data_IF_690372644763
#
_entry.id   IF_690372644763
#
_cell.length_a   1.000
_cell.length_b   1.000
_cell.length_c   1.000
_cell.angle_alpha   90.00
_cell.angle_beta   90.00
_cell.angle_gamma   90.00
#
_symmetry.space_group_name_H-M   'P 1'
#
loop_
_entity.id
_entity.type
_entity.pdbx_description
1 polymer ?
#
# COMPACT_ATOMS: atom_id res chain seq x y z
N UNK A 1 -5.70 -16.89 -24.80
CA UNK A 1 -4.49 -17.35 -24.55
C UNK A 1 -4.28 -16.99 -23.06
N UNK A 2 -4.00 -17.55 -22.23
CA UNK A 2 -4.48 -17.35 -20.35
C UNK A 2 -2.84 -16.43 -20.19
N UNK A 3 -3.44 -15.62 -18.90
CA UNK A 3 -1.83 -15.07 -18.18
C UNK A 3 -0.74 -15.59 -17.77
N UNK A 4 -0.89 -17.02 -17.70
CA UNK A 4 -0.06 -18.01 -17.10
C UNK A 4 1.14 -18.01 -18.46
N UNK A 5 1.05 -17.63 -19.65
CA UNK A 5 2.30 -17.90 -20.64
C UNK A 5 3.00 -16.69 -20.13
N UNK A 6 2.64 -15.48 -19.73
CA UNK A 6 3.37 -14.60 -19.77
C UNK A 6 4.77 -13.68 -18.62
N UNK A 7 4.27 -15.09 -17.61
CA UNK A 7 5.14 -14.57 -15.98
C UNK A 7 6.59 -15.60 -16.19
N UNK A 8 6.45 -16.22 -17.26
CA UNK A 8 8.07 -16.62 -17.87
C UNK A 8 9.18 -16.26 -17.79
N UNK A 9 8.76 -14.80 -18.58
CA UNK A 9 9.47 -14.07 -19.39
C UNK A 9 10.95 -13.35 -18.38
N UNK A 10 10.22 -13.61 -17.00
CA UNK A 10 11.05 -12.57 -16.15
C UNK A 10 11.10 -13.66 -14.57
N UNK A 11 11.26 -14.32 -14.72
CA UNK A 11 11.96 -15.27 -14.25
C UNK A 11 13.29 -15.46 -13.98
N UNK A 12 14.34 -14.65 -13.62
CA UNK A 12 15.66 -15.59 -13.74
C UNK A 12 16.01 -16.58 -13.22
N UNK A 13 16.12 -18.00 -14.25
CA UNK A 13 16.97 -19.04 -13.55
C UNK A 13 18.04 -19.04 -12.79
N UNK A 14 18.41 -19.26 -11.87
CA UNK A 14 19.91 -19.34 -11.28
C UNK A 14 20.94 -20.18 -11.93
N UNK A 15 21.68 -19.69 -12.33
CA UNK A 15 22.50 -19.98 -13.52
C UNK A 15 23.35 -21.30 -12.32
N UNK A 16 24.09 -22.77 -13.42
CA UNK A 16 24.28 -23.59 -12.61
C UNK A 16 25.61 -23.22 -13.56
N UNK A 17 26.78 -22.77 -12.58
CA UNK A 17 28.21 -22.47 -12.75
C UNK A 17 29.07 -23.35 -13.22
N UNK A 18 28.70 -24.63 -13.96
CA UNK A 18 30.01 -25.01 -14.33
C UNK A 18 31.41 -24.02 -15.12
N UNK A 19 32.69 -24.42 -14.54
CA UNK A 19 33.69 -23.50 -14.59
C UNK A 19 34.12 -23.45 -16.25
N UNK A 20 34.84 -22.52 -16.94
CA UNK A 20 35.55 -22.60 -18.02
C UNK A 20 34.93 -21.83 -19.27
N UNK A 21 35.17 -20.45 -19.13
CA UNK A 21 35.46 -20.27 -20.48
C UNK A 21 35.53 -18.21 -20.10
N UNK A 22 36.62 -17.64 -20.83
CA UNK A 22 37.04 -16.12 -20.21
C UNK A 22 36.13 -15.29 -20.69
N UNK A 23 34.62 -15.17 -20.43
CA UNK A 23 33.39 -14.26 -20.79
C UNK A 23 33.37 -12.99 -20.03
N UNK A 24 33.47 -12.03 -20.67
CA UNK A 24 33.05 -10.62 -19.91
C UNK A 24 32.01 -10.91 -19.08
N UNK A 25 31.92 -10.79 -17.55
CA UNK A 25 30.60 -10.93 -17.34
C UNK A 25 30.24 -9.73 -17.44
N UNK A 26 28.56 -9.91 -18.15
CA UNK A 26 27.39 -8.80 -18.44
C UNK A 26 27.01 -8.81 -17.06
N UNK A 27 27.68 -7.88 -16.33
CA UNK A 27 26.83 -7.25 -14.92
C UNK A 27 25.13 -6.65 -15.96
N UNK A 28 24.46 -7.59 -15.49
CA UNK A 28 22.63 -6.77 -15.72
C UNK A 28 23.24 -5.48 -15.32
N UNK A 29 22.71 -4.58 -16.04
CA UNK A 29 22.23 -3.20 -15.79
C UNK A 29 21.05 -2.98 -14.26
N UNK A 30 21.28 -2.63 -13.59
CA UNK A 30 20.71 -2.33 -12.18
C UNK A 30 19.52 -1.35 -12.71
N UNK A 31 18.29 -1.54 -11.91
CA UNK A 31 17.46 -0.89 -12.36
C UNK A 31 16.77 0.55 -11.60
N UNK A 32 17.17 1.63 -12.52
CA UNK A 32 17.23 3.00 -12.23
C UNK A 32 16.04 3.38 -11.55
N UNK A 33 16.08 3.67 -9.99
CA UNK A 33 14.84 3.65 -9.57
C UNK A 33 14.53 5.41 -8.64
N UNK A 34 13.72 6.09 -9.15
CA UNK A 34 13.35 7.43 -8.16
C UNK A 34 12.37 7.28 -7.45
N UNK A 35 11.91 8.35 -7.07
CA UNK A 35 11.19 8.50 -5.66
C UNK A 35 10.75 10.36 -5.93
N UNK A 36 9.49 10.37 -5.90
CA UNK A 36 8.34 11.28 -5.49
C UNK A 36 7.70 11.31 -4.19
N UNK A 37 8.09 11.90 -3.59
CA UNK A 37 8.02 12.19 -2.12
C UNK A 37 8.79 11.30 -1.33
N UNK A 38 9.38 12.36 -0.36
CA UNK A 38 10.94 11.53 0.21
C UNK A 38 10.26 11.41 1.69
N UNK A 39 9.40 11.30 2.67
CA UNK A 39 8.71 11.03 3.59
C UNK A 39 9.33 9.92 4.28
N UNK A 40 8.44 9.51 5.60
CA UNK A 40 8.28 8.56 6.69
C UNK A 40 8.45 6.91 5.55
N UNK A 41 7.24 7.15 4.72
CA UNK A 41 7.10 5.59 4.25
C UNK A 41 7.89 5.74 3.31
N UNK A 42 8.48 6.58 2.14
CA UNK A 42 9.46 6.31 1.09
C UNK A 42 10.73 5.79 1.85
N UNK A 43 11.28 6.36 3.13
CA UNK A 43 12.53 5.80 4.07
C UNK A 43 12.34 4.30 4.30
N UNK A 44 10.86 3.99 4.33
CA UNK A 44 10.69 2.73 4.33
C UNK A 44 11.43 1.36 3.21
N UNK A 45 10.87 2.07 2.28
CA UNK A 45 11.14 1.43 0.71
C UNK A 45 12.21 1.56 -0.07
N UNK A 46 12.95 2.74 0.30
CA UNK A 46 14.49 2.92 0.27
C UNK A 46 15.28 1.96 0.85
N UNK A 47 14.95 2.00 1.78
CA UNK A 47 15.89 1.12 3.18
C UNK A 47 15.91 -0.57 2.61
N UNK A 48 14.79 -0.94 2.40
CA UNK A 48 14.47 -2.21 1.79
C UNK A 48 15.17 -2.60 0.13
N UNK A 49 14.83 -1.30 -0.73
CA UNK A 49 15.06 -1.54 -2.10
C UNK A 49 16.88 -1.47 -1.70
N UNK A 50 17.48 -0.78 -0.92
CA UNK A 50 18.99 -0.47 -0.71
C UNK A 50 19.83 -2.05 -0.81
N UNK A 51 18.57 -2.76 -0.18
CA UNK A 51 19.30 -4.25 0.19
C UNK A 51 18.90 -5.14 -1.01
N UNK A 52 18.52 -4.64 -2.23
CA UNK A 52 18.33 -5.27 -3.20
C UNK A 52 20.02 -5.08 -4.80
N UNK A 53 19.93 -6.01 -5.01
CA UNK A 53 21.49 -5.93 -5.78
C UNK A 53 21.43 -5.06 -7.51
N UNK A 54 19.99 -5.56 -7.60
CA UNK A 54 19.91 -5.50 -8.99
C UNK A 54 18.72 -4.07 -8.81
N UNK A 55 18.79 -2.91 -7.69
CA UNK A 55 18.17 -1.71 -7.52
C UNK A 55 19.36 -0.76 -7.32
N UNK A 56 19.25 0.47 -7.67
CA UNK A 56 19.52 1.72 -7.94
C UNK A 56 18.95 2.72 -7.54
N UNK A 57 18.95 3.66 -6.77
CA UNK A 57 18.55 4.38 -6.33
C UNK A 57 18.96 5.91 -6.72
N UNK A 58 18.42 6.51 -7.85
CA UNK A 58 19.50 7.77 -8.38
C UNK A 58 18.87 8.86 -8.40
N UNK A 59 17.05 9.02 -7.85
CA UNK A 59 16.78 10.24 -8.31
C UNK A 59 15.71 10.62 -6.95
N UNK A 60 15.55 11.72 -5.75
CA UNK A 60 14.90 11.98 -4.92
C UNK A 60 14.27 13.36 -5.50
N UNK A 61 12.69 13.13 -5.70
CA UNK A 61 12.03 14.41 -5.31
C UNK A 61 11.14 14.76 -4.26
N UNK A 62 10.79 15.57 -3.67
CA UNK A 62 10.21 16.22 -2.46
C UNK A 62 9.99 17.87 -2.59
N UNK A 63 8.91 18.14 -2.41
CA UNK A 63 8.46 19.43 -2.09
C UNK A 63 9.48 20.15 -0.96
N UNK A 64 9.42 19.29 -0.37
CA UNK A 64 10.87 19.73 1.14
C UNK A 64 11.90 19.57 0.82
N UNK A 65 12.99 20.23 -0.31
CA UNK A 65 14.09 19.87 -1.03
C UNK A 65 15.45 19.22 -0.28
N UNK A 66 15.30 19.39 1.48
CA UNK A 66 16.10 19.71 2.62
C UNK A 66 15.58 17.97 2.12
N UNK A 67 14.83 17.63 2.76
CA UNK A 67 14.26 15.68 2.20
C UNK A 67 14.74 15.27 1.15
N UNK A 68 14.66 15.29 0.12
CA UNK A 68 15.48 15.35 -1.14
C UNK A 68 16.69 15.08 -0.86
N UNK A 69 17.44 16.34 -0.63
CA UNK A 69 18.75 16.14 -0.56
C UNK A 69 19.90 15.54 0.58
N UNK A 70 18.75 15.37 1.56
CA UNK A 70 19.27 14.04 2.67
C UNK A 70 19.40 12.64 2.37
N UNK A 71 18.19 12.39 1.16
CA UNK A 71 17.82 10.74 0.91
C UNK A 71 19.17 10.74 -0.23
N UNK A 72 19.65 11.69 -1.26
CA UNK A 72 20.40 11.75 -2.57
C UNK A 72 21.83 11.66 -1.85
N UNK A 73 22.20 12.10 -0.26
CA UNK A 73 23.14 12.22 0.13
C UNK A 73 23.88 10.63 0.45
N UNK A 74 22.91 9.87 1.13
CA UNK A 74 23.11 8.33 1.36
C UNK A 74 23.24 7.58 -0.20
N UNK A 75 22.37 7.88 -1.22
CA UNK A 75 23.01 6.76 -2.34
C UNK A 75 23.48 7.54 -3.76
N UNK A 76 24.07 8.78 -3.40
CA UNK A 76 25.05 9.20 -4.17
C UNK A 76 23.95 10.07 -5.75
N UNK A 77 22.90 9.92 -4.95
CA UNK A 77 21.65 10.49 -6.53
C UNK A 77 21.27 11.58 -6.48
N UNK A 78 20.53 12.12 -7.44
CA UNK A 78 19.83 13.42 -7.00
C UNK A 78 18.62 14.29 -6.82
N UNK A 79 18.90 15.22 -5.88
CA UNK A 79 17.87 15.60 -5.50
C UNK A 79 17.29 17.11 -6.54
N UNK A 80 15.64 16.76 -6.43
CA UNK A 80 14.87 17.80 -6.90
C UNK A 80 13.86 18.45 -6.21
N UNK A 81 13.50 19.35 -6.17
CA UNK A 81 12.30 19.99 -5.75
C UNK A 81 10.17 20.15 -6.89
N UNK A 82 10.91 19.87 -7.07
CA UNK A 82 10.22 19.24 -8.61
C UNK A 82 10.21 18.05 -9.56
N UNK A 83 8.61 17.22 -9.87
CA UNK A 83 8.92 16.38 -10.48
C UNK A 83 9.11 15.77 -12.00
N UNK A 84 8.90 17.27 -12.77
CA UNK A 84 8.98 17.29 -13.81
C UNK A 84 10.98 17.39 -14.47
N UNK A 85 10.87 18.33 -13.71
CA UNK A 85 12.88 18.50 -13.82
C UNK A 85 13.23 16.95 -13.42
N UNK A 86 12.75 16.78 -12.41
CA UNK A 86 13.56 14.89 -12.32
C UNK A 86 13.55 13.96 -13.11
N UNK A 87 12.23 13.85 -13.86
CA UNK A 87 12.05 13.21 -15.13
C UNK A 87 12.41 13.22 -16.27
N UNK A 88 12.67 15.04 -16.31
CA UNK A 88 13.70 15.36 -17.96
C UNK A 88 15.15 15.47 -17.69
N UNK A 89 15.74 15.23 -16.11
CA UNK A 89 16.98 15.24 -16.01
C UNK A 89 17.64 13.99 -16.03
N UNK A 90 17.11 12.83 -15.15
CA UNK A 90 16.85 11.78 -14.87
C UNK A 90 16.57 10.36 -15.56
N UNK A 91 17.11 9.46 -16.78
CA UNK A 91 16.38 8.61 -17.39
C UNK A 91 15.95 7.43 -16.01
N UNK A 92 15.01 6.92 -15.75
CA UNK A 92 14.45 6.28 -14.80
C UNK A 92 13.78 4.67 -15.47
N UNK A 93 14.48 3.41 -14.95
CA UNK A 93 13.92 2.45 -15.37
C UNK A 93 12.08 2.01 -13.62
N UNK A 94 12.20 3.26 -13.35
CA UNK A 94 11.04 2.85 -12.88
C UNK A 94 11.03 4.03 -11.61
N UNK A 95 9.68 4.12 -11.41
CA UNK A 95 9.53 5.25 -10.33
C UNK A 95 8.82 4.73 -8.67
N UNK A 96 8.67 5.41 -7.45
CA UNK A 96 7.71 4.98 -6.70
C UNK A 96 7.49 6.53 -6.14
N UNK A 97 5.80 6.83 -6.13
CA UNK A 97 4.93 7.85 -5.54
C UNK A 97 4.75 7.46 -3.77
N UNK A 98 5.41 7.91 -3.27
CA UNK A 98 5.08 8.17 -1.80
C UNK A 98 4.40 9.03 -1.30
N UNK A 99 3.10 9.80 -1.65
CA UNK A 99 2.65 10.95 -1.72
C UNK A 99 1.89 10.43 -0.88
N UNK A 100 1.07 11.43 0.26
CA UNK A 100 -0.03 11.69 0.94
C UNK A 100 -1.12 12.07 -0.41
N UNK A 101 -2.64 11.23 0.77
CA UNK A 101 -3.71 11.20 -0.50
C UNK A 101 -4.34 12.29 -1.31
N UNK A 102 -3.88 13.52 -0.56
CA UNK A 102 -4.26 14.20 -1.64
C UNK A 102 -3.11 14.89 -3.14
N UNK A 103 -2.48 14.64 -2.80
CA UNK A 103 -1.24 15.23 -3.46
C UNK A 103 -0.93 14.25 -4.62
N UNK A 104 -1.48 12.92 -4.92
CA UNK A 104 -1.58 11.93 -6.15
C UNK A 104 -2.10 12.91 -7.42
N UNK A 105 -1.47 12.02 -9.09
CA UNK A 105 -1.87 13.35 -9.42
C UNK A 105 -0.35 13.45 -10.41
N UNK A 106 0.59 13.02 -9.70
CA UNK A 106 2.66 12.92 -10.52
C UNK A 106 2.56 11.94 -11.10
N UNK A 107 1.54 10.67 -11.09
CA UNK A 107 1.57 9.26 -12.21
C UNK A 107 1.70 9.77 -13.22
N UNK A 108 0.58 10.51 -13.85
CA UNK A 108 0.68 11.49 -15.36
C UNK A 108 1.53 11.63 -15.49
N UNK A 109 2.87 11.98 -15.05
CA UNK A 109 4.34 12.62 -15.67
C UNK A 109 4.96 10.79 -15.77
N UNK A 110 4.96 10.24 -15.05
CA UNK A 110 5.49 9.02 -15.58
C UNK A 110 4.91 7.51 -17.02
N UNK A 111 3.55 7.73 -16.42
CA UNK A 111 2.47 7.69 -17.66
C UNK A 111 2.99 8.25 -19.08
N UNK A 112 2.96 9.15 -18.58
CA UNK A 112 2.96 10.05 -20.33
C UNK A 112 4.60 9.91 -21.00
N UNK A 113 5.42 9.46 -20.31
CA UNK A 113 7.16 9.00 -20.14
C UNK A 113 7.51 7.36 -20.42
N UNK A 114 6.09 6.58 -20.00
CA UNK A 114 6.19 5.37 -20.29
C UNK A 114 6.80 4.44 -19.37
N UNK A 115 7.32 5.37 -18.34
CA UNK A 115 7.71 4.77 -17.10
C UNK A 115 7.40 3.60 -16.10
N UNK A 116 7.26 2.59 -15.57
CA UNK A 116 6.54 1.86 -15.00
C UNK A 116 6.72 2.16 -13.55
N UNK A 117 5.34 2.13 -12.59
CA UNK A 117 6.00 2.72 -11.21
C UNK A 117 4.96 1.83 -10.22
N UNK A 118 5.40 2.28 -9.00
CA UNK A 118 5.21 2.00 -7.74
C UNK A 118 4.07 3.07 -6.95
N UNK A 119 3.10 2.73 -6.28
CA UNK A 119 2.17 3.71 -6.35
C UNK A 119 1.96 3.79 -4.07
N UNK A 120 2.24 4.64 -3.33
CA UNK A 120 1.82 4.60 -1.85
C UNK A 120 0.12 4.42 -2.17
N UNK A 121 -0.33 3.75 -0.97
CA UNK A 121 -1.47 3.65 -0.49
C UNK A 121 -2.06 4.93 0.03
N UNK A 122 -3.52 5.57 0.08
CA UNK A 122 -3.96 5.13 -0.78
C UNK A 122 -4.08 5.98 -2.53
N UNK A 123 -4.67 5.41 -3.11
CA UNK A 123 -3.95 5.71 -4.29
C UNK A 123 -4.55 7.34 -4.85
N UNK A 124 -5.47 7.69 -3.97
CA UNK A 124 -6.14 9.26 -4.36
C UNK A 124 -7.37 9.42 -3.59
N UNK A 125 -7.80 10.49 -3.55
CA UNK A 125 -9.53 10.81 -2.70
C UNK A 125 -10.31 11.11 -4.27
N UNK A 126 -10.07 11.45 -5.13
CA UNK A 126 -11.11 11.28 -6.16
C UNK A 126 -11.32 10.26 -7.19
N UNK A 127 -12.10 9.66 -6.77
CA UNK A 127 -12.57 8.38 -7.88
C UNK A 127 -12.68 8.52 -9.15
N UNK A 128 -12.83 10.28 -9.65
CA UNK A 128 -12.74 10.21 -11.15
C UNK A 128 -11.27 10.30 -11.58
N UNK A 129 -10.45 11.17 -11.19
CA UNK A 129 -8.73 10.95 -11.42
C UNK A 129 -7.85 9.75 -11.21
N UNK A 130 -8.86 9.06 -10.19
CA UNK A 130 -8.25 7.19 -9.98
C UNK A 130 -8.60 6.62 -11.04
N UNK A 131 -9.97 6.78 -11.61
CA UNK A 131 -9.82 5.97 -13.01
C UNK A 131 -9.10 6.63 -14.30
N UNK A 132 -9.07 8.32 -14.31
CA UNK A 132 -8.23 8.04 -15.70
C UNK A 132 -7.03 7.88 -15.77
N UNK A 133 -6.27 7.68 -14.08
CA UNK A 133 -5.08 7.52 -13.82
C UNK A 133 -5.00 6.05 -14.38
N UNK A 134 -5.95 5.21 -13.84
CA UNK A 134 -6.58 3.54 -14.08
C UNK A 134 -6.08 3.62 -15.40
N UNK A 135 -7.30 3.96 -16.83
CA UNK A 135 -7.21 3.92 -17.64
C UNK A 135 -6.13 4.37 -18.40
N UNK A 136 -5.19 5.31 -18.03
CA UNK A 136 -3.95 5.74 -18.84
C UNK A 136 -2.83 4.86 -18.64
N UNK A 137 -2.87 3.98 -17.61
CA UNK A 137 -1.94 2.63 -17.16
C UNK A 137 -1.99 1.84 -17.85
N UNK A 138 -3.55 1.14 -18.60
CA UNK A 138 -4.18 0.39 -19.33
C UNK A 138 -3.72 0.71 -20.69
N UNK A 139 -3.84 1.86 -20.88
CA UNK A 139 -4.05 2.16 -22.37
C UNK A 139 -2.36 1.69 -23.03
N UNK A 140 -1.34 2.57 -21.96
CA UNK A 140 -0.24 2.54 -22.11
C UNK A 140 0.84 0.56 -21.60
N UNK A 141 -0.18 -0.48 -21.25
CA UNK A 141 0.20 -1.37 -21.15
C UNK A 141 1.13 -1.14 -19.86
N UNK A 142 1.19 -0.37 -19.13
CA UNK A 142 2.10 -0.34 -18.03
C UNK A 142 2.35 -0.68 -16.76
N UNK A 143 3.59 -1.38 -16.58
CA UNK A 143 3.60 -1.92 -15.05
C UNK A 143 3.50 -1.05 -13.93
N UNK A 144 2.21 -1.68 -13.32
CA UNK A 144 2.60 -0.65 -12.26
C UNK A 144 1.96 -1.68 -11.32
N UNK A 145 2.46 -0.97 -9.69
CA UNK A 145 1.71 -1.66 -8.42
C UNK A 145 1.64 -0.45 -7.14
N UNK A 146 0.17 -1.18 -6.42
CA UNK A 146 0.15 -0.22 -5.26
C UNK A 146 0.48 -0.97 -4.02
N UNK A 147 0.93 0.35 -2.88
CA UNK A 147 1.75 -0.55 -1.70
C UNK A 147 0.65 -0.91 -1.13
N UNK A 148 -0.37 -2.06 -1.38
CA UNK A 148 -1.16 -2.84 -0.24
C UNK A 148 -0.01 -3.92 0.11
N UNK A 149 0.86 -3.78 0.98
CA UNK A 149 2.13 -4.59 1.42
C UNK A 149 1.53 -5.87 2.22
N UNK A 150 0.29 -6.19 2.59
CA UNK A 150 -0.35 -7.06 3.55
C UNK A 150 -0.63 -8.28 2.60
N UNK A 151 -0.54 -8.30 1.09
CA UNK A 151 -0.96 -9.13 0.28
C UNK A 151 -0.10 -10.04 0.26
N UNK A 152 1.28 -9.42 0.44
CA UNK A 152 2.80 -10.75 0.38
C UNK A 152 3.10 -11.08 1.28
N UNK A 153 1.89 -11.08 2.24
CA UNK A 153 2.11 -12.03 3.72
C UNK A 153 2.27 -13.21 3.68
N UNK A 154 3.08 -14.31 4.10
CA UNK A 154 2.52 -15.71 4.34
C UNK A 154 1.59 -16.42 4.67
N UNK A 155 1.12 -15.61 6.15
CA UNK A 155 -0.27 -15.87 7.13
C UNK A 155 -1.16 -15.64 6.16
N UNK A 156 -1.01 -14.49 5.35
CA UNK A 156 -2.38 -13.95 4.45
C UNK A 156 -2.42 -14.78 3.30
N UNK A 157 -1.74 -15.07 2.60
CA UNK A 157 -1.76 -16.04 1.41
C UNK A 157 -1.89 -17.50 1.62
N UNK A 158 -1.62 -17.63 3.16
CA UNK A 158 -2.18 -19.49 3.48
C UNK A 158 -3.36 -19.16 3.96
N UNK A 159 -4.08 -18.26 4.74
CA UNK A 159 -5.65 -18.20 4.85
C UNK A 159 -6.17 -17.88 3.02
N UNK A 160 -5.93 -17.24 2.37
CA UNK A 160 -6.53 -17.45 1.01
C UNK A 160 -6.70 -18.66 0.79
N UNK A 161 -5.51 -19.48 0.55
CA UNK A 161 -5.59 -20.59 -0.10
C UNK A 161 -6.08 -21.88 0.46
N UNK A 162 -6.37 -21.72 2.03
CA UNK A 162 -7.70 -22.41 2.75
C UNK A 162 -9.43 -22.30 2.56
N UNK A 163 -9.45 -20.72 1.87
CA UNK A 163 -10.39 -20.20 1.45
C UNK A 163 -10.78 -20.90 0.22
N UNK A 164 -10.39 -20.79 -0.29
CA UNK A 164 -10.65 -21.86 -1.88
C UNK A 164 -11.47 -23.05 -1.75
N UNK A 165 -11.39 -23.48 -0.97
CA UNK A 165 -12.22 -24.67 -0.61
C UNK A 165 -13.06 -24.89 0.75
N UNK A 166 -12.65 -23.77 1.51
CA UNK A 166 -13.57 -23.37 2.67
C UNK A 166 -13.70 -22.06 2.50
N UNK A 167 -15.11 -21.54 1.73
CA UNK A 167 -15.10 -20.12 1.64
C UNK A 167 -15.57 -18.97 2.65
N UNK A 168 -15.11 -18.07 2.71
CA UNK A 168 -15.40 -16.98 4.29
C UNK A 168 -17.15 -16.99 4.13
N UNK A 169 -17.13 -17.35 5.47
CA UNK A 169 -19.05 -16.36 5.74
C UNK A 169 -18.75 -15.44 6.01
N UNK A 170 -18.29 -14.88 7.57
CA UNK A 170 -17.98 -14.18 7.99
C UNK A 170 -16.87 -13.56 8.25
N UNK A 171 -16.76 -11.97 7.67
CA UNK A 171 -15.68 -11.55 8.04
C UNK A 171 -15.64 -10.07 9.39
N UNK A 172 -14.81 -9.74 10.26
CA UNK A 172 -14.93 -8.80 11.31
C UNK A 172 -13.55 -8.59 11.28
N UNK A 173 -13.26 -6.84 11.32
CA UNK A 173 -11.90 -6.29 11.53
C UNK A 173 -12.28 -4.98 11.43
N UNK A 174 -11.30 -4.49 11.75
CA UNK A 174 -10.78 -2.74 12.17
C UNK A 174 -9.72 -2.49 12.62
N UNK A 175 -9.14 -1.11 13.10
CA UNK A 175 -8.58 -0.45 13.66
C UNK A 175 -9.13 0.64 14.35
N UNK A 176 -8.76 0.15 15.98
CA UNK A 176 -9.54 1.06 17.00
C UNK A 176 -7.82 1.64 17.73
N UNK A 177 -7.68 3.01 17.45
CA UNK A 177 -6.91 3.92 18.25
C UNK A 177 -6.92 5.38 18.74
N UNK A 178 -5.75 6.09 18.70
CA UNK A 178 -5.93 7.80 19.06
C UNK A 178 -5.66 7.96 17.64
N UNK A 179 -5.87 9.67 17.89
CA UNK A 179 -5.81 10.24 16.46
C UNK A 179 -4.13 10.76 16.66
N UNK A 180 -3.41 11.06 15.19
CA UNK A 180 -2.00 11.31 15.13
C UNK A 180 -1.73 12.56 15.91
N UNK A 181 -1.00 12.47 17.27
CA UNK A 181 -0.48 13.85 17.57
C UNK A 181 0.89 14.52 16.98
N UNK A 182 1.14 15.81 17.21
CA UNK A 182 2.35 16.58 16.79
C UNK A 182 3.55 15.73 17.49
N UNK A 183 4.34 15.37 16.40
CA UNK A 183 5.94 14.94 17.29
C UNK A 183 6.69 15.40 16.52
N UNK A 184 8.13 15.89 16.92
CA UNK A 184 8.90 16.61 16.04
C UNK A 184 9.20 15.36 14.59
N UNK A 185 9.67 16.12 13.63
CA UNK A 185 10.02 15.28 12.20
C UNK A 185 8.87 14.43 12.03
N UNK A 186 7.75 14.97 12.27
CA UNK A 186 7.00 13.57 12.01
C UNK A 186 5.71 14.37 11.52
N UNK A 187 5.14 14.83 10.11
CA UNK A 187 4.16 15.28 9.77
C UNK A 187 2.63 15.19 9.66
N UNK A 188 2.67 13.71 9.67
CA UNK A 188 1.22 13.15 9.69
C UNK A 188 0.53 13.72 10.00
N UNK A 189 0.09 14.40 11.38
CA UNK A 189 -0.95 14.97 11.83
C UNK A 189 -1.12 16.22 11.20
N UNK A 190 -0.74 16.93 10.59
CA UNK A 190 -0.68 17.97 9.81
C UNK A 190 -2.25 17.66 8.42
N UNK A 191 -2.08 16.91 7.73
CA UNK A 191 -3.08 16.67 7.00
C UNK A 191 -4.21 14.89 7.50
N UNK A 192 -3.87 14.43 7.91
CA UNK A 192 -4.19 13.04 8.52
C UNK A 192 -5.29 13.52 9.30
N UNK A 193 -5.71 14.27 9.70
CA UNK A 193 -6.85 15.37 10.43
C UNK A 193 -8.01 16.04 9.63
N UNK A 194 -8.05 15.80 8.46
CA UNK A 194 -8.38 16.72 7.17
C UNK A 194 -9.08 15.84 6.61
N UNK A 195 -10.55 15.93 6.41
CA UNK A 195 -11.14 14.92 5.35
C UNK A 195 -10.59 15.14 4.29
N UNK A 196 -10.84 16.11 3.56
CA UNK A 196 -10.31 16.55 2.25
C UNK A 196 -8.75 16.04 1.76
N UNK A 197 -7.98 16.45 2.98
CA UNK A 197 -6.66 15.75 2.42
C UNK A 197 -6.63 14.21 2.73
N UNK A 198 -7.24 13.57 3.95
CA UNK A 198 -6.33 11.84 3.92
C UNK A 198 -7.94 11.19 3.53
N UNK A 199 -9.19 11.56 3.50
CA UNK A 199 -10.29 10.80 3.38
C UNK A 199 -10.56 10.21 4.62
N UNK A 200 -9.80 10.66 6.33
CA UNK A 200 -10.48 10.03 7.40
C UNK A 200 -9.37 8.47 7.40
N UNK A 201 -9.65 8.07 8.60
CA UNK A 201 -9.01 6.76 8.86
C UNK A 201 -9.39 5.79 8.50
N UNK A 202 -10.79 5.61 7.71
CA UNK A 202 -10.99 4.52 6.75
C UNK A 202 -10.32 4.32 5.66
N UNK A 203 -9.93 5.72 4.73
CA UNK A 203 -9.49 5.95 3.66
C UNK A 203 -8.08 5.52 3.69
N UNK A 204 -7.01 6.04 4.50
CA UNK A 204 -5.59 6.20 4.82
C UNK A 204 -5.51 4.36 5.83
N UNK A 205 -5.90 3.89 6.49
CA UNK A 205 -5.80 3.61 7.37
C UNK A 205 -6.34 1.65 7.36
N UNK A 206 -7.79 1.76 7.13
CA UNK A 206 -8.43 0.72 7.56
C UNK A 206 -8.44 -0.03 6.21
N UNK A 207 -8.14 0.90 4.85
CA UNK A 207 -7.97 0.92 3.24
C UNK A 207 -6.95 -0.35 3.34
N UNK A 208 -6.15 -0.88 3.87
CA UNK A 208 -5.27 -2.28 4.10
C UNK A 208 -6.48 -3.45 5.00
N UNK A 209 -7.09 -3.02 5.19
CA UNK A 209 -8.23 -3.97 5.79
C UNK A 209 -9.41 -4.51 4.92
N UNK A 210 -9.42 -3.36 4.12
CA UNK A 210 -10.79 -3.29 2.81
C UNK A 210 -10.02 -3.77 1.88
N UNK A 211 -8.52 -3.71 1.19
CA UNK A 211 -7.91 -4.64 0.28
C UNK A 211 -7.86 -6.12 0.61
N UNK A 212 -7.78 -6.35 1.97
CA UNK A 212 -7.53 -7.54 2.56
C UNK A 212 -8.39 -8.66 2.22
N UNK A 213 -10.05 -7.68 2.94
CA UNK A 213 -11.30 -8.79 2.65
C UNK A 213 -11.48 -8.89 1.11
N UNK A 214 -11.26 -7.90 0.24
CA UNK A 214 -11.99 -7.97 -0.69
C UNK A 214 -10.67 -9.08 -1.66
N UNK A 215 -9.72 -9.18 -1.15
CA UNK A 215 -8.50 -10.02 -1.47
C UNK A 215 -8.80 -11.66 -1.02
N UNK A 216 -9.36 -11.57 -0.26
CA UNK A 216 -9.60 -13.06 0.77
C UNK A 216 -10.73 -13.19 -0.03
N UNK A 217 -12.21 -12.55 -0.07
CA UNK A 217 -13.43 -12.59 -0.27
C UNK A 217 -14.07 -12.41 -1.50
N UNK A 218 -13.48 -11.72 -2.05
CA UNK A 218 -13.86 -11.48 -3.65
C UNK A 218 -14.18 -10.07 -3.42
N UNK A 219 -15.16 -9.72 -4.66
CA UNK A 219 -15.83 -8.13 -4.64
C UNK A 219 -17.11 -7.95 -4.01
N UNK A 220 -17.36 -7.08 -3.35
CA UNK A 220 -18.27 -6.12 -2.73
C UNK A 220 -19.75 -5.87 -4.06
N UNK A 221 -20.56 -6.19 -3.84
CA UNK A 221 -21.99 -5.98 -3.90
C UNK A 221 -22.97 -4.87 -3.69
N UNK A 222 -22.51 -4.80 -2.34
CA UNK A 222 -23.73 -4.20 -1.32
C UNK A 222 -22.89 -3.27 0.26
N UNK A 223 -22.71 -2.12 0.42
CA UNK A 223 -22.47 -1.48 1.20
C UNK A 223 -23.04 -0.67 2.15
N UNK A 224 -23.71 -0.68 3.39
CA UNK A 224 -23.84 0.07 4.46
C UNK A 224 -22.87 0.30 5.47
N UNK A 225 -22.93 1.88 5.49
CA UNK A 225 -22.19 2.72 7.23
C UNK A 225 -22.63 3.61 7.16
N UNK A 226 -21.86 3.89 8.64
CA UNK A 226 -22.46 4.58 9.64
C UNK A 226 -20.98 5.49 10.04
N UNK A 227 -21.36 6.89 10.23
CA UNK A 227 -20.10 7.27 10.98
C UNK A 227 -20.62 8.21 12.01
N UNK A 228 -19.77 8.34 13.33
CA UNK A 228 -19.69 9.12 14.16
C UNK A 228 -18.83 10.43 14.25
N UNK A 229 -18.88 11.47 14.60
CA UNK A 229 -17.97 12.97 14.58
C UNK A 229 -18.75 13.85 15.47
N UNK A 230 -17.99 14.41 15.93
CA UNK A 230 -17.41 15.90 16.64
C UNK A 230 -18.08 15.33 18.71
N UNK A 231 -17.54 13.52 18.78
CA UNK A 231 -17.41 13.34 20.13
C UNK A 231 -15.92 13.52 20.67
N UNK A 232 -15.06 13.24 19.81
CA UNK A 232 -13.61 13.40 19.26
C UNK A 232 -12.93 14.47 20.66
N UNK A 233 -12.82 14.84 21.60
CA UNK A 233 -12.44 15.95 22.58
C UNK A 233 -10.85 16.45 22.64
N UNK A 234 -10.36 17.87 22.53
CA UNK A 234 -9.45 18.35 22.65
C UNK A 234 -8.55 18.04 21.41
N UNK A 235 -8.83 17.77 20.28
CA UNK A 235 -8.82 17.76 18.84
C UNK A 235 -8.47 19.43 18.58
N UNK A 236 -7.77 19.40 17.73
CA UNK A 236 -7.52 20.72 17.05
C UNK A 236 -8.47 21.21 16.03
N UNK A 237 -8.44 22.48 15.80
CA UNK A 237 -9.41 23.04 15.22
C UNK A 237 -9.80 22.82 13.89
N UNK A 238 -8.93 22.47 13.29
CA UNK A 238 -8.79 21.44 11.68
C UNK A 238 -9.21 20.30 11.79
N UNK A 239 -9.37 19.48 12.71
CA UNK A 239 -9.90 18.06 12.68
C UNK A 239 -11.20 18.18 12.15
N UNK A 240 -11.55 17.37 11.10
CA UNK A 240 -12.63 17.50 10.33
C UNK A 240 -13.24 16.10 10.00
N UNK A 241 -12.34 14.93 10.35
CA UNK A 241 -12.68 13.48 10.01
C UNK A 241 -13.82 13.28 10.83
N UNK A 242 -14.32 11.52 10.39
CA UNK A 242 -14.94 10.82 11.35
C UNK A 242 -14.25 10.19 12.46
N UNK A 243 -15.00 9.97 14.12
CA UNK A 243 -14.27 9.82 15.34
C UNK A 243 -14.25 8.24 15.27
N UNK A 244 -15.67 7.86 14.18
CA UNK A 244 -15.46 6.59 13.96
C UNK A 244 -16.13 6.46 12.98
N UNK A 245 -15.89 4.85 12.53
CA UNK A 245 -16.70 4.73 11.09
C UNK A 245 -17.47 3.02 11.77
N UNK A 246 -18.28 2.40 11.36
CA UNK A 246 -18.54 1.10 10.89
C UNK A 246 -19.26 0.67 9.36
N UNK A 247 -18.89 -0.14 8.92
CA UNK A 247 -19.17 -0.83 7.31
C UNK A 247 -19.72 -1.66 7.22
N UNK A 248 -20.69 -2.05 6.61
CA UNK A 248 -21.66 -3.51 6.79
C UNK A 248 -21.20 -3.85 5.01
N UNK A 249 -20.35 -5.16 4.73
CA UNK A 249 -20.41 -5.51 3.41
C UNK A 249 -20.85 -6.59 3.04
N UNK A 250 -21.81 -6.45 1.81
CA UNK A 250 -22.73 -7.69 1.06
C UNK A 250 -21.11 -8.21 0.16
N UNK A 251 -20.61 -9.34 -0.28
CA UNK A 251 -19.81 -10.04 -1.17
C UNK A 251 -20.44 -10.98 -2.14
N UNK A 252 -20.03 -10.88 -4.17
CA UNK A 252 -20.86 -11.85 -4.46
C UNK A 252 -20.89 -13.21 -4.17
N UNK A 253 -20.02 -13.47 -3.44
CA UNK A 253 -19.81 -14.67 -3.06
C UNK A 253 -20.62 -14.98 -1.76
N UNK A 254 -22.06 -14.24 -1.39
CA UNK A 254 -22.33 -14.34 -0.20
C UNK A 254 -22.12 -14.04 0.73
N UNK A 255 -21.06 -13.68 1.11
CA UNK A 255 -20.13 -13.89 2.35
C UNK A 255 -20.34 -12.16 3.20
N UNK A 256 -20.08 -12.10 4.06
CA UNK A 256 -20.85 -10.79 4.76
C UNK A 256 -19.65 -10.00 5.51
N UNK A 257 -19.49 -8.85 5.82
CA UNK A 257 -18.16 -8.70 6.73
C UNK A 257 -18.74 -6.94 7.22
N UNK A 258 -18.08 -6.99 8.76
CA UNK A 258 -18.31 -6.11 9.32
C UNK A 258 -17.04 -5.10 9.67
N UNK A 259 -16.50 -3.84 9.03
CA UNK A 259 -15.61 -3.00 8.85
C UNK A 259 -15.62 -2.00 10.10
N UNK A 260 -14.57 -1.94 10.96
CA UNK A 260 -14.72 -0.69 12.05
C UNK A 260 -13.32 0.12 12.04
N UNK A 261 -13.86 1.28 12.12
CA UNK A 261 -12.26 2.45 12.79
C UNK A 261 -12.75 3.50 13.77
N UNK A 262 -11.99 3.41 14.59
CA UNK A 262 -11.58 4.56 15.30
C UNK A 262 -10.32 5.65 15.73
N UNK A 263 -10.30 6.61 15.21
CA UNK A 263 -9.09 7.40 15.67
C UNK A 263 -9.30 8.09 17.02
N UNK A 264 -10.93 7.98 17.33
CA UNK A 264 -10.52 8.95 19.20
C UNK A 264 -11.07 7.83 20.04
N UNK A 265 -10.51 6.64 20.10
CA UNK A 265 -10.43 5.48 21.30
C UNK A 265 -9.15 5.93 21.82
N UNK A 266 -8.85 6.65 22.71
CA UNK A 266 -7.76 7.30 23.43
C UNK A 266 -7.66 6.17 24.77
N UNK A 267 -7.98 5.37 25.19
CA UNK A 267 -7.80 4.50 25.91
C UNK A 267 -7.26 2.86 25.26
N UNK A 268 -6.70 2.53 24.22
CA UNK A 268 -6.77 1.69 23.65
C UNK A 268 -7.57 1.25 22.26
N UNK A 269 -6.97 -0.28 22.10
CA UNK A 269 -7.49 -0.73 20.71
C UNK A 269 -6.28 -1.71 19.92
N UNK A 270 -6.31 -1.96 18.55
CA UNK A 270 -5.36 -2.41 18.16
C UNK A 270 -6.09 -2.55 16.34
N UNK A 271 -4.99 -3.18 15.76
CA UNK A 271 -5.41 -3.93 15.01
C UNK A 271 -5.90 -5.36 14.15
N UNK A 272 -7.15 -5.73 13.97
CA UNK A 272 -7.69 -6.97 14.25
C UNK A 272 -8.40 -7.36 12.35
N UNK A 273 -8.38 -8.58 12.42
CA UNK A 273 -9.29 -9.34 11.30
C UNK A 273 -9.56 -10.75 11.67
N UNK A 274 -10.55 -10.87 11.58
CA UNK A 274 -11.20 -12.44 11.91
C UNK A 274 -11.99 -12.83 10.43
N UNK A 275 -11.72 -14.07 10.24
CA UNK A 275 -12.20 -14.70 9.10
C UNK A 275 -12.96 -15.87 9.31
N UNK A 276 -14.18 -15.89 9.66
CA UNK A 276 -14.65 -16.91 9.97
C UNK A 276 -15.15 -18.23 8.82
N UNK A 277 -14.58 -19.07 8.40
CA UNK A 277 -15.24 -19.97 7.55
C UNK A 277 -15.88 -21.46 8.24
N UNK A 278 -16.50 -22.26 7.36
CA UNK A 278 -17.14 -23.35 8.22
C UNK A 278 -16.15 -24.55 9.02
N UNK A 279 -15.13 -25.05 8.20
CA UNK A 279 -14.14 -25.86 9.05
C UNK A 279 -13.16 -24.78 9.91
N UNK A 280 -12.92 -23.89 9.50
CA UNK A 280 -11.93 -23.09 9.85
C UNK A 280 -11.94 -21.35 10.54
N UNK A 281 -11.44 -20.81 11.38
CA UNK A 281 -11.49 -19.51 11.85
C UNK A 281 -9.80 -19.16 11.63
N UNK A 282 -9.38 -17.66 10.89
CA UNK A 282 -8.42 -17.31 10.90
C UNK A 282 -8.46 -15.83 11.61
N UNK A 283 -7.29 -16.05 12.48
CA UNK A 283 -7.24 -14.56 13.58
C UNK A 283 -6.07 -13.94 13.00
N UNK A 284 -6.37 -12.61 12.38
CA UNK A 284 -4.70 -11.88 12.22
C UNK A 284 -5.12 -10.83 13.15
N UNK A 285 -3.70 -10.41 14.22
CA UNK A 285 -3.61 -9.40 14.97
C UNK A 285 -2.43 -8.60 14.65
N UNK A 286 -2.31 -7.50 15.18
CA UNK A 286 -1.59 -6.43 15.31
C UNK A 286 -1.33 -6.00 13.67
N UNK A 287 -0.17 -5.21 13.50
CA UNK A 287 -0.34 -4.11 12.45
C UNK A 287 1.12 -5.53 11.20
N UNK A 288 1.44 -6.60 11.94
CA UNK A 288 2.35 -7.56 11.04
C UNK A 288 0.77 -8.49 10.66
N UNK A 289 -0.24 -8.76 11.32
CA UNK A 289 -1.23 -9.19 10.71
C UNK A 289 -0.73 -11.02 11.06
N UNK A 290 0.20 -10.98 12.53
CA UNK A 290 0.34 -12.80 12.70
C UNK A 290 -1.03 -13.59 12.88
N UNK A 291 -0.83 -14.39 12.37
CA UNK A 291 -2.43 -15.27 11.81
C UNK A 291 -2.17 -15.92 12.78
N UNK A 292 -3.60 -16.46 13.68
CA UNK A 292 -3.40 -17.52 14.52
C UNK A 292 -4.62 -18.34 13.43
N UNK A 293 -4.47 -19.92 13.18
CA UNK A 293 -5.78 -20.26 12.22
C UNK A 293 -6.58 -21.56 13.04
N UNK A 294 -7.48 -21.85 13.38
CA UNK A 294 -8.03 -22.82 14.21
C UNK A 294 -8.90 -23.73 13.47
N UNK A 295 -8.86 -25.08 13.53
CA UNK A 295 -9.62 -25.88 13.03
C UNK A 295 -10.60 -26.65 13.58
N UNK A 296 -11.80 -27.41 12.99
CA UNK A 296 -12.79 -28.00 13.60
C UNK A 296 -11.92 -29.45 13.91
N UNK A 297 -11.57 -29.62 15.04
CA UNK A 297 -11.55 -31.19 15.60
C UNK A 297 -9.77 -31.27 15.62
N UNK A 298 -8.89 -30.40 15.47
CA UNK A 298 -7.25 -29.67 15.94
C UNK A 298 -7.21 -28.84 16.94
N UNK A 299 -8.38 -28.12 17.50
CA UNK A 299 -8.22 -27.20 18.23
C UNK A 299 -9.40 -27.11 19.33
N UNK A 300 -9.53 -28.11 19.72
CA UNK A 300 -11.31 -28.57 20.46
C UNK A 300 -10.53 -28.63 22.30
#
# INVERSE_FOLDING_TARGET
MTAAKRLSSYLIAPSQNNAEDGGVRIMSARVRLGFVGCGGIAQQHINALANIQEAELVAFCDIDLEKAQATAKKFNGRAFDDAVKMFDAIELDGVYFCLPPFAHGAEFLAIERGIPFFVEKPVGLDVAQIREIASAVDEKNLLTSVGYMNRYRQGVNRVRELLQSDPAILVLGGWIGGTPRPRPGVGIWRWWIQKDKSGGQFHEQVTHTVDLVRFLCGEVVEVHAFAAKGLNKGVPENYSIEDASVVNLRFESGAVANLWASCAANAGGGVTLHVYANQLTAQFSGWEHSVRIMRVGEDA
#
